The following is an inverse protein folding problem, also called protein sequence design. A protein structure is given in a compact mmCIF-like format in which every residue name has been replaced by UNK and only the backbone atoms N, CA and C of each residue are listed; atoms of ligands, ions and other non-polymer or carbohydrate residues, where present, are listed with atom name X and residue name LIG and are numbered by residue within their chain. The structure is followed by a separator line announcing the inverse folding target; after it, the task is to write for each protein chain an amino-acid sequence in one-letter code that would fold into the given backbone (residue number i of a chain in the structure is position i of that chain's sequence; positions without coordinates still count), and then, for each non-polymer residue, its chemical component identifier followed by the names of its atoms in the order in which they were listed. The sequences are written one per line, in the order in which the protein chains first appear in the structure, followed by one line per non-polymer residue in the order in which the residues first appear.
data_IF_535500132541
#
_entry.id   IF_535500132541
#
_cell.length_a   1.000
_cell.length_b   1.000
_cell.length_c   1.000
_cell.angle_alpha   90.00
_cell.angle_beta   90.00
_cell.angle_gamma   90.00
#
_symmetry.space_group_name_H-M   'P 1'
#
loop_
_entity.id
_entity.type
_entity.pdbx_description
1 polymer ?
#
# COMPACT_ATOMS: atom_id res chain seq x y z
N UNK A 1 -22.53 20.48 -9.58
CA UNK A 1 -23.47 20.99 -9.96
C UNK A 1 -24.17 19.40 -10.24
N UNK A 2 -25.13 18.74 -10.66
CA UNK A 2 -25.87 17.52 -11.02
C UNK A 2 -27.23 17.61 -11.83
N UNK A 3 -27.04 17.67 -12.85
CA UNK A 3 -28.31 17.68 -13.53
C UNK A 3 -29.03 16.88 -14.87
N UNK A 4 -30.15 16.27 -14.49
CA UNK A 4 -30.52 15.11 -15.93
C UNK A 4 -31.07 16.08 -17.14
N UNK A 5 -30.27 15.00 -18.05
CA UNK A 5 -30.51 15.31 -19.49
C UNK A 5 -31.33 14.25 -20.31
N UNK A 6 -31.74 14.81 -21.47
CA UNK A 6 -32.06 13.95 -22.03
C UNK A 6 -31.19 12.94 -22.64
N UNK A 7 -31.29 11.59 -22.28
CA UNK A 7 -30.53 10.14 -22.62
C UNK A 7 -29.05 10.76 -21.42
N UNK A 8 -29.22 10.82 -20.04
CA UNK A 8 -28.21 11.23 -19.28
C UNK A 8 -28.14 12.04 -18.24
N UNK A 9 -26.67 12.23 -17.67
CA UNK A 9 -26.50 13.03 -16.51
C UNK A 9 -25.59 14.12 -16.75
N UNK A 10 -25.71 15.36 -16.74
CA UNK A 10 -24.25 16.01 -16.71
C UNK A 10 -24.17 16.62 -14.94
N UNK A 11 -22.90 16.42 -14.66
CA UNK A 11 -22.50 16.76 -13.53
C UNK A 11 -21.01 17.77 -14.12
N UNK A 12 -21.05 18.86 -12.98
CA UNK A 12 -20.00 19.82 -13.15
C UNK A 12 -19.38 19.40 -11.63
N UNK A 13 -18.15 19.60 -11.95
CA UNK A 13 -16.96 19.16 -10.77
C UNK A 13 -15.82 20.61 -11.00
N UNK A 14 -16.15 21.61 -10.35
CA UNK A 14 -14.66 22.26 -10.56
C UNK A 14 -14.68 23.02 -11.56
N UNK A 15 -13.70 22.50 -12.34
CA UNK A 15 -13.07 22.92 -14.01
C UNK A 15 -13.58 21.85 -14.69
N UNK A 16 -14.22 20.69 -14.42
CA UNK A 16 -14.77 19.75 -15.08
C UNK A 16 -15.92 19.43 -15.68
N UNK A 17 -16.67 18.92 -16.59
CA UNK A 17 -17.74 18.84 -17.11
C UNK A 17 -17.91 17.39 -17.31
N UNK A 18 -18.74 16.74 -16.72
CA UNK A 18 -18.80 15.23 -16.79
C UNK A 18 -19.80 14.67 -17.39
N UNK A 19 -20.61 14.24 -18.49
CA UNK A 19 -21.58 13.24 -18.97
C UNK A 19 -21.58 12.21 -18.96
N UNK A 20 -22.71 11.70 -18.26
CA UNK A 20 -22.91 10.11 -18.30
C UNK A 20 -24.00 9.88 -19.00
N UNK A 21 -23.67 9.02 -20.33
CA UNK A 21 -24.84 8.38 -21.39
C UNK A 21 -25.75 6.85 -20.46
N UNK A 22 -27.16 7.54 -20.28
CA UNK A 22 -27.53 6.33 -19.54
C UNK A 22 -27.60 5.02 -19.53
N UNK A 23 -28.05 4.80 -21.26
CA UNK A 23 -27.87 3.35 -21.79
C UNK A 23 -26.78 3.10 -21.71
N UNK A 24 -25.25 3.22 -21.75
CA UNK A 24 -24.15 2.60 -21.89
C UNK A 24 -23.39 2.33 -20.90
N UNK A 25 -23.74 3.64 -19.77
CA UNK A 25 -22.80 4.30 -18.74
C UNK A 25 -21.51 4.62 -19.10
N UNK A 26 -21.21 5.04 -20.28
CA UNK A 26 -19.94 5.61 -21.16
C UNK A 26 -20.15 7.32 -20.32
N UNK A 27 -18.69 7.46 -20.21
CA UNK A 27 -18.54 8.72 -19.08
C UNK A 27 -17.80 9.71 -20.28
N UNK A 28 -17.65 11.07 -20.46
CA UNK A 28 -17.11 11.73 -21.22
C UNK A 28 -16.98 12.44 -20.43
N UNK A 29 -15.49 13.13 -20.03
CA UNK A 29 -15.25 14.49 -19.41
C UNK A 29 -14.34 15.69 -20.33
N UNK A 30 -14.81 16.92 -20.10
CA UNK A 30 -14.29 17.69 -20.72
C UNK A 30 -13.64 18.91 -19.61
N UNK A 31 -13.24 19.63 -19.87
CA UNK A 31 -12.63 20.84 -19.79
C UNK A 31 -13.11 22.32 -19.44
N UNK A 32 -13.03 23.20 -18.98
CA UNK A 32 -14.04 24.47 -18.97
C UNK A 32 -14.20 24.83 -20.07
N UNK A 33 -13.11 24.80 -21.28
CA UNK A 33 -13.42 25.42 -22.69
C UNK A 33 -13.84 24.10 -23.46
N UNK A 34 -14.27 22.94 -22.98
CA UNK A 34 -14.73 22.42 -23.65
C UNK A 34 -13.93 21.00 -24.42
N UNK A 35 -12.73 21.32 -23.93
CA UNK A 35 -11.97 20.43 -24.72
C UNK A 35 -11.74 19.14 -23.90
N UNK A 36 -11.71 17.74 -24.24
CA UNK A 36 -12.30 16.48 -24.08
C UNK A 36 -10.54 15.82 -23.09
N UNK A 37 -11.27 15.70 -22.10
CA UNK A 37 -9.92 15.14 -21.28
C UNK A 37 -9.59 13.75 -20.79
N UNK A 38 -10.80 13.09 -20.56
CA UNK A 38 -10.87 11.44 -20.83
C UNK A 38 -12.68 11.12 -21.25
N UNK A 39 -12.42 10.08 -21.85
CA UNK A 39 -13.68 9.47 -22.61
C UNK A 39 -13.75 7.95 -22.40
N UNK A 40 -14.61 7.17 -21.95
CA UNK A 40 -14.21 5.71 -21.86
C UNK A 40 -15.49 5.42 -22.99
N UNK A 41 -14.80 4.24 -23.49
CA UNK A 41 -14.95 3.31 -25.07
C UNK A 41 -16.00 1.90 -24.16
N UNK A 42 -15.82 2.06 -23.00
CA UNK A 42 -16.34 -0.09 -22.64
C UNK A 42 -16.02 -0.17 -21.37
N UNK A 43 -16.94 -0.68 -20.75
CA UNK A 43 -16.62 -1.70 -19.87
C UNK A 43 -16.66 -3.04 -19.73
N UNK A 44 -16.00 -4.02 -19.02
CA UNK A 44 -16.05 -5.26 -19.29
C UNK A 44 -16.51 -6.09 -17.73
N UNK A 45 -17.31 -6.55 -17.34
CA UNK A 45 -17.70 -7.37 -16.15
C UNK A 45 -17.62 -8.70 -16.39
N UNK A 46 -16.65 -9.85 -15.83
CA UNK A 46 -16.87 -11.17 -15.89
C UNK A 46 -17.09 -11.90 -14.94
N UNK A 47 -18.15 -12.42 -14.38
CA UNK A 47 -17.99 -13.61 -13.54
C UNK A 47 -17.19 -14.86 -13.44
N UNK A 48 -16.35 -14.63 -12.42
CA UNK A 48 -15.05 -15.20 -11.82
C UNK A 48 -14.71 -15.73 -10.69
N UNK A 49 -13.93 -17.03 -10.74
CA UNK A 49 -13.50 -17.20 -9.09
C UNK A 49 -11.90 -17.40 -9.04
N UNK A 50 -11.61 -16.19 -8.76
CA UNK A 50 -10.39 -16.99 -8.00
C UNK A 50 -9.92 -16.57 -6.73
N UNK A 51 -8.75 -17.61 -6.29
CA UNK A 51 -8.69 -18.24 -4.89
C UNK A 51 -9.94 -18.68 -3.75
N UNK A 52 -10.32 -19.14 -4.79
CA UNK A 52 -11.85 -19.55 -3.90
C UNK A 52 -12.90 -18.26 -3.76
N UNK A 53 -12.90 -17.13 -4.34
CA UNK A 53 -13.58 -16.53 -3.97
C UNK A 53 -14.59 -15.91 -5.16
N UNK A 54 -15.44 -16.16 -5.09
CA UNK A 54 -16.98 -15.53 -6.26
C UNK A 54 -16.58 -13.78 -6.82
N UNK A 55 -16.16 -13.65 -7.80
CA UNK A 55 -15.84 -12.06 -7.71
C UNK A 55 -15.48 -11.57 -9.21
N UNK A 56 -15.48 -10.68 -10.07
CA UNK A 56 -15.87 -10.10 -11.39
C UNK A 56 -14.45 -9.71 -11.67
N UNK A 57 -13.92 -9.85 -12.86
CA UNK A 57 -12.70 -9.56 -13.69
C UNK A 57 -13.44 -8.23 -14.11
N UNK A 58 -13.08 -6.86 -13.29
CA UNK A 58 -13.32 -5.97 -13.93
C UNK A 58 -12.66 -5.24 -15.16
N UNK A 59 -12.90 -4.23 -16.10
CA UNK A 59 -12.25 -3.69 -17.31
C UNK A 59 -12.77 -2.17 -17.62
N UNK A 60 -12.25 -1.52 -17.80
CA UNK A 60 -12.28 -0.20 -18.82
C UNK A 60 -11.55 0.07 -19.58
N UNK A 61 -12.25 0.70 -20.84
CA UNK A 61 -11.25 1.03 -21.98
C UNK A 61 -11.40 2.64 -22.11
N UNK A 62 -10.59 3.42 -22.21
CA UNK A 62 -10.67 5.04 -22.51
C UNK A 62 -9.88 5.40 -23.69
N UNK A 63 -10.55 6.25 -24.55
CA UNK A 63 -9.76 7.27 -25.60
C UNK A 63 -8.37 7.06 -25.19
N UNK A 64 -7.58 7.25 -25.89
CA UNK A 64 -6.05 7.64 -26.14
C UNK A 64 -5.36 8.04 -27.91
N UNK A 65 -5.81 9.56 -27.74
CA UNK A 65 -5.52 10.23 -29.10
C UNK A 65 -4.01 10.04 -29.57
N UNK A 66 -3.72 9.73 -30.78
CA UNK A 66 -2.54 9.99 -31.62
C UNK A 66 -1.64 10.66 -30.61
N UNK A 67 -0.18 10.51 -30.52
CA UNK A 67 0.90 11.38 -29.80
C UNK A 67 0.53 11.54 -28.32
N UNK A 68 -0.55 10.78 -27.94
CA UNK A 68 -0.59 11.10 -26.07
C UNK A 68 0.83 10.04 -25.29
N UNK A 69 1.26 11.06 -24.04
CA UNK A 69 2.54 9.96 -23.85
C UNK A 69 2.11 9.80 -22.04
N UNK A 70 2.08 8.63 -22.05
CA UNK A 70 1.72 8.03 -20.60
C UNK A 70 2.72 7.63 -19.70
N UNK A 71 2.49 8.01 -18.25
CA UNK A 71 3.54 7.74 -17.53
C UNK A 71 3.61 7.33 -16.49
N UNK A 72 3.88 7.16 -15.24
CA UNK A 72 3.84 6.91 -13.57
C UNK A 72 3.67 4.99 -13.58
N UNK A 73 2.53 4.50 -13.30
CA UNK A 73 2.17 3.22 -13.33
C UNK A 73 3.03 2.42 -11.88
N UNK A 74 3.95 3.40 -11.47
CA UNK A 74 5.24 2.71 -10.61
C UNK A 74 6.34 2.45 -11.14
N UNK A 75 7.39 1.53 -10.45
CA UNK A 75 8.36 1.01 -10.35
C UNK A 75 8.32 0.14 -11.45
N UNK A 76 9.61 0.06 -12.82
CA UNK A 76 9.44 -1.03 -14.05
C UNK A 76 10.97 -0.95 -14.34
N UNK A 77 11.44 -2.41 -14.39
CA UNK A 77 12.89 -2.49 -14.77
C UNK A 77 13.11 -2.48 -16.01
N UNK A 78 12.09 -2.27 -17.08
CA UNK A 78 12.23 -2.05 -18.88
C UNK A 78 12.96 -0.37 -19.30
N UNK A 79 13.19 0.10 -18.59
CA UNK A 79 13.80 1.13 -18.52
C UNK A 79 13.27 2.45 -19.72
N UNK A 80 11.89 2.01 -20.07
CA UNK A 80 10.97 3.20 -20.39
C UNK A 80 10.21 4.02 -19.64
N UNK A 81 10.61 5.36 -20.05
CA UNK A 81 9.67 6.54 -19.04
C UNK A 81 8.22 6.56 -20.30
N UNK A 82 7.83 6.50 -21.22
CA UNK A 82 6.82 6.68 -21.72
C UNK A 82 5.79 4.99 -22.02
N UNK A 83 5.20 5.02 -21.58
CA UNK A 83 4.45 3.41 -21.30
C UNK A 83 3.64 3.48 -22.91
N UNK A 84 3.21 4.56 -23.57
CA UNK A 84 2.63 4.53 -24.74
C UNK A 84 2.65 3.10 -25.75
N UNK A 85 1.72 2.40 -25.75
CA UNK A 85 2.47 1.09 -27.27
C UNK A 85 2.27 -0.05 -26.18
N UNK A 86 2.44 -0.06 -25.16
CA UNK A 86 2.98 -1.17 -23.92
C UNK A 86 2.09 -1.65 -22.86
N UNK A 87 1.79 -2.85 -22.42
CA UNK A 87 0.93 -3.25 -21.48
C UNK A 87 1.45 -3.24 -20.30
N UNK A 88 1.08 -3.03 -19.16
CA UNK A 88 2.46 -2.62 -17.85
C UNK A 88 1.11 -3.50 -16.89
N UNK A 89 2.37 -4.38 -16.36
CA UNK A 89 2.05 -5.00 -15.51
C UNK A 89 1.77 -4.30 -13.96
N UNK A 90 0.78 -3.98 -13.37
CA UNK A 90 0.86 -2.92 -12.01
C UNK A 90 0.30 -3.56 -10.76
N UNK A 91 1.39 -4.30 -10.54
CA UNK A 91 1.37 -4.92 -9.02
C UNK A 91 3.33 -5.14 -8.44
N UNK A 92 2.62 -5.41 -7.25
CA UNK A 92 4.24 -5.81 -6.32
C UNK A 92 5.06 -7.60 -6.98
N UNK A 93 5.79 -7.07 -7.49
CA UNK A 93 6.56 -8.42 -7.12
C UNK A 93 8.31 -8.51 -7.23
N UNK A 94 8.99 -9.20 -6.60
CA UNK A 94 10.40 -9.47 -6.27
C UNK A 94 11.00 -10.13 -7.27
N UNK A 95 10.64 -10.76 -7.66
CA UNK A 95 11.29 -11.72 -9.05
C UNK A 95 10.79 -11.21 -10.33
N UNK A 96 9.93 -10.23 -10.37
CA UNK A 96 9.17 -9.57 -12.00
C UNK A 96 8.86 -11.26 -12.50
N UNK A 97 9.06 -10.83 -13.73
CA UNK A 97 8.24 -12.07 -15.00
C UNK A 97 9.53 -12.07 -15.52
N UNK A 98 10.09 -13.84 -16.33
CA UNK A 98 11.11 -13.98 -16.36
C UNK A 98 12.90 -13.44 -16.16
N UNK A 99 12.38 -13.02 -14.49
CA UNK A 99 14.23 -12.12 -14.21
C UNK A 99 14.08 -11.11 -14.53
N UNK A 100 13.28 -9.98 -14.95
CA UNK A 100 13.14 -8.50 -15.14
C UNK A 100 13.81 -8.00 -13.72
N UNK A 101 13.88 -8.67 -12.37
CA UNK A 101 13.66 -8.16 -11.23
C UNK A 101 12.46 -7.54 -10.77
N UNK A 102 12.86 -6.96 -9.42
CA UNK A 102 11.48 -6.09 -8.59
C UNK A 102 10.65 -5.45 -9.28
N UNK A 103 9.44 -5.33 -9.22
CA UNK A 103 8.58 -4.58 -9.79
C UNK A 103 7.60 -4.23 -8.25
N UNK A 104 7.52 -2.30 -8.77
CA UNK A 104 6.64 -2.19 -7.45
C UNK A 104 5.02 -1.38 -8.43
N UNK A 105 4.30 -1.63 -8.35
CA UNK A 105 2.56 -1.60 -9.14
C UNK A 105 1.79 -0.42 -8.52
N UNK A 106 2.21 0.75 -9.03
CA UNK A 106 1.62 1.80 -8.22
C UNK A 106 -0.02 2.12 -9.23
N UNK A 107 -1.08 1.70 -8.91
CA UNK A 107 -1.85 2.37 -10.25
C UNK A 107 -2.50 3.91 -10.65
N UNK A 108 -1.34 4.36 -10.50
CA UNK A 108 -1.69 5.92 -11.04
C UNK A 108 -1.09 5.97 -12.14
N UNK A 109 -1.74 6.79 -13.56
CA UNK A 109 -1.54 6.95 -15.15
C UNK A 109 -1.30 8.40 -14.92
N UNK A 110 -0.16 8.78 -15.37
CA UNK A 110 -0.01 10.40 -15.53
C UNK A 110 -0.04 10.57 -17.71
N UNK A 111 -1.36 11.41 -17.98
CA UNK A 111 -1.17 11.79 -19.36
C UNK A 111 -0.31 12.83 -19.87
N UNK A 112 0.00 13.13 -20.52
CA UNK A 112 0.69 14.24 -21.45
C UNK A 112 -0.19 15.41 -21.69
N UNK A 113 -1.69 15.13 -21.59
CA UNK A 113 -2.88 15.94 -21.60
C UNK A 113 -3.20 16.25 -20.69
N UNK A 114 -2.50 16.59 -19.63
CA UNK A 114 -2.81 17.32 -18.37
C UNK A 114 -4.06 16.72 -16.99
N UNK A 115 -3.88 15.64 -17.30
CA UNK A 115 -4.57 14.76 -16.30
C UNK A 115 -3.80 13.22 -15.55
N UNK A 116 -3.93 12.99 -14.41
CA UNK A 116 -4.19 11.53 -13.95
C UNK A 116 -5.14 10.62 -13.87
N UNK A 117 -4.79 9.19 -13.87
CA UNK A 117 -6.01 8.44 -13.61
C UNK A 117 -5.54 7.72 -12.26
N UNK A 118 -6.28 7.50 -11.37
CA UNK A 118 -5.32 6.73 -9.86
C UNK A 118 -7.03 5.78 -10.20
N UNK A 119 -6.05 4.64 -10.63
CA UNK A 119 -7.26 3.06 -10.79
C UNK A 119 -7.18 2.54 -9.68
N UNK A 120 -8.42 2.75 -8.89
CA UNK A 120 -8.93 1.89 -7.84
C UNK A 120 -9.49 0.66 -7.18
N UNK A 121 -8.76 -0.20 -7.42
CA UNK A 121 -8.29 -1.35 -7.65
C UNK A 121 -6.75 -2.41 -7.10
N UNK A 122 -6.79 -2.67 -5.37
CA UNK A 122 -5.67 -3.29 -5.19
C UNK A 122 -5.30 -4.79 -5.94
N UNK A 123 -5.76 -5.32 -6.60
CA UNK A 123 -5.90 -6.65 -7.20
C UNK A 123 -4.66 -6.53 -7.96
N UNK A 124 -4.17 -7.87 -8.72
CA UNK A 124 -3.30 -7.24 -9.80
C UNK A 124 -4.24 -7.09 -11.06
N UNK A 125 -3.01 -6.03 -11.53
CA UNK A 125 -3.88 -5.15 -12.74
C UNK A 125 -3.02 -4.98 -13.80
N UNK A 126 -3.37 -4.97 -15.22
CA UNK A 126 -2.95 -4.68 -16.42
C UNK A 126 -3.63 -3.36 -17.30
N UNK A 127 -2.25 -2.87 -17.50
CA UNK A 127 -2.52 -1.16 -17.82
C UNK A 127 -2.07 -1.34 -19.38
N UNK A 128 -2.96 -1.31 -20.30
CA UNK A 128 -2.60 -1.39 -21.64
C UNK A 128 -2.62 -0.59 -22.45
N UNK A 129 -1.98 0.52 -22.61
CA UNK A 129 -1.47 2.26 -23.09
C UNK A 129 -1.44 2.31 -24.59
N UNK A 130 -2.11 2.90 -24.66
CA UNK A 130 -2.50 3.85 -25.87
C UNK A 130 -2.33 2.85 -27.15
N UNK A 131 -2.76 1.51 -26.86
CA UNK A 131 -2.58 0.40 -28.04
C UNK A 131 -3.87 1.09 -29.03
N UNK A 132 -3.58 0.91 -30.44
CA UNK A 132 -5.11 1.36 -31.04
C UNK A 132 -5.74 2.12 -30.26
N UNK A 133 -4.98 3.29 -30.18
CA UNK A 133 -5.81 4.40 -29.55
C UNK A 133 -6.37 4.24 -28.35
N UNK A 134 -6.23 2.96 -27.35
CA UNK A 134 -7.10 2.70 -26.47
C UNK A 134 -6.17 2.54 -25.55
N UNK A 135 -6.49 3.54 -23.91
CA UNK A 135 -5.95 2.84 -22.79
C UNK A 135 -7.06 2.10 -22.25
N UNK A 136 -6.25 0.45 -21.86
CA UNK A 136 -7.15 -0.17 -21.54
C UNK A 136 -6.46 -0.91 -19.79
N UNK A 137 -7.68 -0.84 -18.77
CA UNK A 137 -7.53 -1.52 -17.10
C UNK A 137 -7.87 -2.37 -17.12
N UNK A 138 -7.17 -4.01 -16.59
CA UNK A 138 -8.38 -4.84 -15.89
C UNK A 138 -7.31 -5.46 -15.24
N UNK A 139 -8.36 -5.80 -13.80
CA UNK A 139 -7.81 -6.27 -12.92
C UNK A 139 -8.88 -7.63 -12.72
N UNK A 140 -8.05 -8.28 -12.05
CA UNK A 140 -8.69 -9.75 -11.52
C UNK A 140 -9.84 -9.95 -11.27
N UNK A 141 -9.59 -9.49 -9.81
CA UNK A 141 -10.49 -8.95 -8.97
C UNK A 141 -11.27 -7.92 -8.68
N UNK A 142 -12.31 -7.86 -8.48
CA UNK A 142 -13.22 -6.45 -8.33
C UNK A 142 -14.95 -6.55 -8.43
N UNK A 143 -16.05 -5.59 -8.15
CA UNK A 143 -16.95 -5.28 -7.90
C UNK A 143 -17.58 -4.71 -8.57
N UNK A 144 -16.35 -3.91 -9.25
CA UNK A 144 -17.02 -2.82 -9.92
C UNK A 144 -15.87 -1.71 -10.52
N UNK A 145 -15.53 -0.81 -11.89
CA UNK A 145 -15.18 0.01 -12.12
C UNK A 145 -14.93 0.97 -11.55
N UNK A 146 -13.93 1.03 -10.69
CA UNK A 146 -13.71 2.31 -9.80
C UNK A 146 -12.05 3.66 -10.08
N UNK A 147 -12.33 4.52 -9.81
CA UNK A 147 -11.06 4.99 -10.94
C UNK A 147 -11.25 6.69 -10.19
N UNK A 148 -10.44 7.58 -10.02
CA UNK A 148 -10.36 8.79 -9.79
C UNK A 148 -9.59 9.39 -10.76
N UNK A 149 -9.93 10.81 -10.69
CA UNK A 149 -9.58 11.33 -11.85
C UNK A 149 -9.07 12.97 -11.55
N UNK A 150 -7.71 13.13 -11.74
CA UNK A 150 -6.99 14.25 -11.04
C UNK A 150 -6.41 15.16 -12.16
N UNK A 151 -7.14 16.59 -12.72
CA UNK A 151 -7.11 17.10 -13.73
C UNK A 151 -6.71 18.55 -13.40
N UNK A 152 -5.63 19.02 -14.47
CA UNK A 152 -5.08 19.95 -14.09
C UNK A 152 -4.02 20.72 -15.81
N UNK A 153 -4.24 21.83 -16.38
CA UNK A 153 -3.71 22.55 -17.34
C UNK A 153 -2.03 22.20 -17.46
N UNK A 154 -1.49 22.05 -16.12
CA UNK A 154 -0.29 22.01 -16.20
C UNK A 154 0.17 20.75 -15.54
N UNK A 155 1.78 19.92 -15.64
CA UNK A 155 1.79 18.54 -14.54
C UNK A 155 1.63 18.95 -13.09
N UNK A 156 2.05 20.41 -12.55
CA UNK A 156 2.06 20.64 -11.25
C UNK A 156 0.71 20.53 -10.50
N UNK A 157 -0.02 20.85 -11.49
CA UNK A 157 -1.40 21.46 -10.80
C UNK A 157 -2.30 19.79 -10.71
N UNK A 158 -1.99 19.22 -12.04
CA UNK A 158 -2.39 17.33 -11.31
C UNK A 158 -1.95 17.05 -9.92
N UNK A 159 -0.25 17.00 -10.11
CA UNK A 159 0.50 16.62 -8.75
C UNK A 159 -0.53 17.41 -7.61
N UNK A 160 -0.56 18.86 -7.73
CA UNK A 160 -1.13 19.29 -6.78
C UNK A 160 -3.20 18.73 -6.52
N UNK A 161 -3.39 18.23 -7.06
CA UNK A 161 -5.15 17.45 -6.91
C UNK A 161 -4.26 16.17 -6.30
N UNK A 162 -3.71 15.26 -6.97
CA UNK A 162 -2.72 14.34 -6.20
C UNK A 162 -2.41 14.34 -5.13
N UNK A 163 -2.29 15.54 -4.80
CA UNK A 163 -1.99 15.43 -2.78
C UNK A 163 -2.87 16.02 -2.45
N UNK A 164 -4.24 16.61 -3.16
CA UNK A 164 -5.04 16.24 -2.41
C UNK A 164 -6.12 15.37 -2.21
N UNK A 165 -5.93 14.63 -3.10
CA UNK A 165 -6.91 13.44 -2.92
C UNK A 165 -6.19 12.04 -2.16
N UNK A 166 -5.19 12.07 -1.96
CA UNK A 166 -4.17 10.98 -1.70
C UNK A 166 -3.49 11.19 -0.23
N UNK A 167 -3.65 12.51 -0.26
CA UNK A 167 -2.17 13.27 0.94
C UNK A 167 -1.10 13.50 0.33
N UNK A 168 -0.98 14.64 1.27
CA UNK A 168 0.37 15.26 1.04
C UNK A 168 1.75 13.92 1.71
N UNK A 169 2.98 14.10 1.19
CA UNK A 169 3.54 13.73 1.49
C UNK A 169 4.51 14.29 2.48
N UNK A 170 4.57 14.06 4.11
CA UNK A 170 5.08 14.68 4.97
C UNK A 170 6.86 15.12 4.62
N UNK A 171 7.21 16.00 5.50
CA UNK A 171 8.45 16.98 5.18
C UNK A 171 9.59 15.65 5.40
N UNK A 172 10.63 15.00 5.35
CA UNK A 172 11.51 14.13 5.68
C UNK A 172 12.34 15.31 6.75
N UNK A 173 12.24 14.42 8.11
CA UNK A 173 13.13 15.09 8.64
C UNK A 173 15.18 15.32 7.94
N UNK A 174 15.55 16.15 8.84
CA UNK A 174 16.66 16.89 7.72
C UNK A 174 17.61 15.73 7.54
N UNK A 175 17.97 14.91 8.69
CA UNK A 175 19.45 13.60 8.55
C UNK A 175 18.70 12.99 7.47
N UNK A 176 17.10 12.21 6.67
CA UNK A 176 17.10 11.67 5.86
C UNK A 176 17.38 12.02 4.29
N UNK A 177 17.70 13.25 4.20
CA UNK A 177 18.41 14.30 3.25
C UNK A 177 20.15 14.32 3.18
N UNK A 178 20.37 13.52 4.11
CA UNK A 178 22.21 13.46 4.47
C UNK A 178 22.64 12.26 3.61
N UNK A 179 23.78 11.73 4.50
CA UNK A 179 24.46 11.21 3.67
C UNK A 179 23.74 9.32 4.58
N UNK A 180 23.62 8.12 3.92
CA UNK A 180 23.01 7.21 4.22
C UNK A 180 24.03 6.04 4.12
N UNK A 181 24.67 5.37 5.11
CA UNK A 181 25.90 4.22 4.94
C UNK A 181 25.08 3.19 5.29
N UNK A 182 24.67 2.34 4.25
CA UNK A 182 24.14 1.15 4.42
C UNK A 182 25.69 -0.18 3.96
N UNK A 183 25.12 -1.35 4.36
CA UNK A 183 25.94 -2.52 3.62
C UNK A 183 24.96 -3.94 3.61
N UNK A 184 24.98 -4.90 3.42
CA UNK A 184 24.56 -6.32 3.76
C UNK A 184 26.19 -7.10 4.29
N UNK A 185 26.41 -7.30 5.14
CA UNK A 185 25.66 -6.27 6.81
C UNK A 185 26.86 -6.26 7.69
N UNK A 186 26.43 -4.87 8.52
CA UNK A 186 27.21 -4.84 9.27
C UNK A 186 26.70 -6.05 10.25
N UNK A 187 28.37 -6.99 11.00
CA UNK A 187 28.06 -8.25 11.66
C UNK A 187 27.67 -7.60 13.15
N UNK A 188 28.40 -6.66 13.97
CA UNK A 188 27.90 -6.46 15.43
C UNK A 188 27.90 -4.89 15.75
N UNK A 189 27.81 -4.54 16.87
CA UNK A 189 27.60 -3.59 17.51
C UNK A 189 28.77 -2.58 17.33
N UNK A 190 30.04 -3.42 17.35
CA UNK A 190 31.36 -2.65 17.60
C UNK A 190 31.69 -2.28 15.86
N UNK A 191 31.33 -3.24 15.08
CA UNK A 191 31.80 -3.22 13.61
C UNK A 191 30.41 -1.33 13.34
N UNK A 192 29.81 -1.65 13.56
CA UNK A 192 29.02 -0.39 13.47
C UNK A 192 29.39 1.15 14.04
N UNK A 193 30.25 0.84 14.79
CA UNK A 193 30.93 1.83 15.70
C UNK A 193 32.39 2.43 15.02
N UNK A 194 33.10 1.53 14.53
CA UNK A 194 34.14 1.60 14.03
C UNK A 194 33.48 1.97 12.67
N UNK A 195 32.98 1.90 12.12
CA UNK A 195 32.08 2.55 10.70
C UNK A 195 32.03 3.99 11.22
N UNK A 196 31.04 4.32 12.22
CA UNK A 196 31.17 5.70 12.67
C UNK A 196 31.89 6.71 12.65
N UNK A 197 32.99 5.92 13.65
CA UNK A 197 33.87 6.38 14.04
C UNK A 197 35.41 6.81 12.73
N UNK A 198 35.27 6.14 11.93
CA UNK A 198 36.21 5.84 10.79
C UNK A 198 35.51 7.03 9.48
N UNK A 199 34.31 7.28 9.95
CA UNK A 199 33.64 8.39 8.88
C UNK A 199 34.24 9.41 9.66
N UNK A 200 33.96 9.99 10.19
CA UNK A 200 34.69 11.36 11.41
C UNK A 200 36.09 11.35 11.65
N UNK A 201 37.27 9.93 11.72
CA UNK A 201 38.42 10.10 11.65
C UNK A 201 38.47 10.90 9.79
N UNK A 202 37.80 10.92 9.34
CA UNK A 202 38.55 11.01 7.89
C UNK A 202 37.89 11.53 7.07
N UNK A 203 36.90 13.20 8.01
CA UNK A 203 36.24 13.83 7.88
C UNK A 203 34.91 13.76 6.68
N UNK A 204 34.12 12.54 6.47
CA UNK A 204 33.03 12.30 6.03
C UNK A 204 31.70 12.87 6.45
N UNK A 205 31.13 13.28 5.51
CA UNK A 205 29.51 13.38 6.08
C UNK A 205 29.05 12.04 6.20
N UNK A 206 27.84 12.06 7.07
CA UNK A 206 27.00 10.96 7.26
C UNK A 206 25.82 11.05 8.74
N UNK A 207 24.67 10.84 7.91
CA UNK A 207 23.63 11.22 9.09
C UNK A 207 22.67 9.71 9.48
N UNK A 208 22.95 8.48 8.75
CA UNK A 208 22.09 7.91 8.74
C UNK A 208 23.46 6.47 8.83
N UNK A 209 23.21 5.63 9.70
CA UNK A 209 23.71 4.17 9.60
C UNK A 209 22.64 3.32 9.46
N UNK A 210 22.74 2.32 8.69
CA UNK A 210 21.35 1.34 8.68
C UNK A 210 22.29 0.12 9.28
N UNK A 211 21.57 -0.92 9.87
CA UNK A 211 21.65 -2.06 10.54
C UNK A 211 20.70 -3.08 9.55
N UNK A 212 21.43 -3.86 8.66
CA UNK A 212 20.62 -4.90 8.43
C UNK A 212 19.82 -6.11 8.51
N UNK A 213 19.81 -6.75 7.78
CA UNK A 213 19.23 -7.95 8.22
C UNK A 213 20.28 -9.25 8.75
N UNK A 214 19.49 -9.99 10.16
CA UNK A 214 20.44 -10.88 10.66
C UNK A 214 21.27 -10.36 11.88
N UNK A 215 20.61 -8.96 12.49
CA UNK A 215 20.56 -8.73 13.70
C UNK A 215 20.07 -9.42 14.82
N UNK A 216 19.06 -10.20 14.40
CA UNK A 216 18.40 -10.88 15.24
C UNK A 216 19.08 -12.22 15.86
N UNK A 217 18.52 -12.99 16.49
CA UNK A 217 19.23 -14.52 16.62
C UNK A 217 18.40 -15.29 16.20
N UNK A 218 16.70 -14.98 16.12
CA UNK A 218 15.79 -16.28 15.10
C UNK A 218 15.09 -14.88 14.16
N UNK A 219 14.81 -14.96 13.07
CA UNK A 219 13.98 -14.34 12.39
C UNK A 219 12.55 -13.98 12.77
N UNK A 220 11.89 -13.30 13.04
CA UNK A 220 10.92 -12.61 13.69
C UNK A 220 11.19 -12.54 15.26
N UNK A 221 12.09 -12.63 15.95
CA UNK A 221 12.38 -12.15 17.67
C UNK A 221 11.93 -10.67 17.63
N UNK A 222 12.01 -9.85 16.36
CA UNK A 222 12.33 -8.43 16.50
C UNK A 222 12.94 -7.97 17.66
N UNK A 223 14.38 -8.59 17.78
CA UNK A 223 15.21 -7.84 18.50
C UNK A 223 16.78 -8.17 18.40
N UNK A 224 17.38 -7.43 18.84
CA UNK A 224 18.83 -7.80 18.32
C UNK A 224 19.50 -8.57 19.19
N UNK A 225 20.44 -10.30 18.58
CA UNK A 225 21.00 -10.83 19.45
C UNK A 225 22.19 -9.93 20.09
N UNK A 226 22.10 -10.46 22.13
CA UNK A 226 22.88 -9.71 23.13
C UNK A 226 24.42 -10.35 22.40
N UNK A 227 24.58 -11.34 21.76
CA UNK A 227 26.13 -11.68 21.45
C UNK A 227 26.86 -11.06 20.73
N UNK A 228 25.91 -10.38 19.65
CA UNK A 228 26.44 -9.55 18.73
C UNK A 228 26.01 -7.77 19.18
N UNK A 229 25.05 -7.75 19.62
CA UNK A 229 24.55 -6.58 19.89
C UNK A 229 24.46 -6.47 21.39
N UNK A 230 25.90 -6.25 22.26
CA UNK A 230 25.00 -6.69 23.73
C UNK A 230 24.63 -5.22 24.40
N UNK A 231 24.81 -3.90 23.68
CA UNK A 231 24.28 -2.43 24.98
C UNK A 231 24.17 -1.69 23.50
N UNK A 232 22.81 -2.00 22.89
CA UNK A 232 22.23 -1.11 21.29
C UNK A 232 21.93 0.32 21.97
N UNK A 233 21.68 0.81 22.71
CA UNK A 233 21.36 1.95 23.33
C UNK A 233 22.54 2.66 24.22
N UNK A 234 23.03 2.42 24.55
CA UNK A 234 24.59 2.99 25.03
C UNK A 234 24.85 2.76 23.33
N UNK A 235 24.99 2.13 22.77
CA UNK A 235 25.55 2.27 21.24
C UNK A 235 25.10 3.85 20.58
N UNK A 236 23.39 3.52 20.40
CA UNK A 236 22.89 4.48 19.52
C UNK A 236 23.43 6.02 20.81
N UNK A 237 23.35 6.32 21.48
CA UNK A 237 23.80 7.22 22.12
C UNK A 237 25.29 7.61 21.67
N UNK A 238 26.24 6.56 21.77
CA UNK A 238 27.62 7.58 21.05
C UNK A 238 27.95 7.38 19.33
N UNK A 239 26.32 6.77 18.65
CA UNK A 239 26.52 7.16 17.41
C UNK A 239 25.78 8.49 17.30
N UNK A 240 24.50 9.17 18.15
CA UNK A 240 24.17 10.32 18.44
C UNK A 240 25.15 11.18 18.36
N UNK A 241 26.25 11.25 19.38
CA UNK A 241 27.72 12.08 19.51
C UNK A 241 28.37 12.03 18.39
N UNK A 242 28.49 11.26 17.25
CA UNK A 242 28.64 11.49 16.01
C UNK A 242 28.14 11.95 15.18
N UNK A 243 26.66 12.32 15.39
CA UNK A 243 25.98 13.23 14.80
C UNK A 243 24.94 12.10 13.66
N UNK A 244 25.07 10.91 14.18
CA UNK A 244 24.56 10.06 12.90
C UNK A 244 23.38 9.22 14.20
N UNK A 245 21.66 8.97 13.41
CA UNK A 245 21.05 8.52 13.50
C UNK A 245 20.90 7.03 12.89
N UNK A 246 20.54 5.78 13.43
CA UNK A 246 20.25 4.82 13.58
C UNK A 246 18.86 4.48 12.57
N UNK A 247 18.63 3.59 11.61
CA UNK A 247 18.09 2.87 10.51
C UNK A 247 17.84 1.57 11.23
N UNK A 248 17.21 0.43 11.18
CA UNK A 248 17.29 -1.17 11.75
C UNK A 248 16.12 -2.07 10.65
N UNK A 249 16.86 -2.78 10.52
CA UNK A 249 15.91 -3.86 9.31
C UNK A 249 15.05 -4.34 9.90
N UNK A 250 13.42 -4.17 9.45
CA UNK A 250 12.05 -4.80 10.18
C UNK A 250 11.29 -5.54 9.12
N UNK A 251 11.61 -6.84 9.32
CA UNK A 251 11.09 -7.92 8.51
C UNK A 251 9.76 -8.29 8.79
N UNK A 252 8.80 -8.66 8.12
CA UNK A 252 7.46 -9.11 8.59
C UNK A 252 7.52 -10.53 8.47
N UNK A 253 8.23 -11.22 9.15
CA UNK A 253 8.47 -12.75 8.72
C UNK A 253 8.75 -13.61 10.78
N UNK A 254 8.65 -14.63 10.57
CA UNK A 254 8.45 -15.53 11.37
C UNK A 254 8.70 -16.93 11.61
N UNK A 255 9.97 -17.32 11.75
CA UNK A 255 10.44 -18.61 11.90
C UNK A 255 9.52 -19.33 12.99
N UNK A 256 9.21 -20.72 13.04
CA UNK A 256 8.67 -21.47 14.04
C UNK A 256 9.41 -21.37 15.21
N UNK A 257 10.62 -21.07 15.55
CA UNK A 257 11.83 -21.53 16.49
C UNK A 257 11.60 -19.43 17.03
N UNK A 258 10.96 -18.75 15.80
CA UNK A 258 11.22 -17.38 16.49
C UNK A 258 9.69 -17.39 17.98
N UNK A 259 10.70 -16.24 19.23
CA UNK A 259 9.80 -16.47 20.13
C UNK A 259 8.50 -15.98 20.18
N UNK A 260 8.32 -15.24 18.79
CA UNK A 260 6.71 -14.77 18.72
C UNK A 260 6.23 -15.99 17.93
N UNK A 261 5.97 -16.77 17.20
CA UNK A 261 5.59 -17.53 16.50
C UNK A 261 4.26 -18.10 17.23
N UNK A 262 4.72 -18.63 18.40
CA UNK A 262 3.14 -19.09 18.97
C UNK A 262 2.69 -18.94 19.32
N UNK A 263 2.80 -17.19 19.22
CA UNK A 263 1.54 -16.48 19.96
C UNK A 263 1.01 -15.62 18.66
N UNK A 264 1.93 -15.82 18.04
CA UNK A 264 0.96 -15.28 16.27
C UNK A 264 0.33 -16.32 15.81
N UNK A 265 0.32 -17.73 15.62
CA UNK A 265 -0.28 -18.98 15.40
C UNK A 265 -1.59 -18.85 16.12
N UNK A 266 -1.28 -18.86 17.37
CA UNK A 266 -2.73 -19.02 18.43
C UNK A 266 -3.68 -17.88 18.10
N UNK A 267 -2.99 -16.87 17.32
CA UNK A 267 -4.11 -15.77 16.92
C UNK A 267 -4.77 -15.52 16.31
N UNK A 268 -4.33 -16.73 14.85
CA UNK A 268 -4.10 -17.14 13.48
C UNK A 268 -4.28 -15.48 12.99
N UNK A 269 -2.84 -14.82 13.28
CA UNK A 269 -2.26 -13.73 12.86
C UNK A 269 -1.52 -13.75 11.61
N UNK A 270 -1.52 -14.83 11.32
CA UNK A 270 -0.22 -15.78 10.02
C UNK A 270 -1.17 -15.69 8.86
N UNK A 271 -0.62 -15.57 7.67
CA UNK A 271 -1.07 -15.49 6.52
C UNK A 271 -1.63 -17.49 6.17
N UNK A 272 -2.44 -17.14 5.80
CA UNK A 272 -3.31 -18.64 5.85
C UNK A 272 -3.04 -19.03 4.49
N UNK A 273 -3.18 -20.63 3.90
CA UNK A 273 -3.62 -21.20 3.00
C UNK A 273 -5.14 -20.95 3.01
N UNK A 274 -5.40 -22.18 1.37
CA UNK A 274 -6.76 -22.18 1.16
C UNK A 274 -7.71 -23.56 2.52
N UNK A 275 -6.59 -24.34 2.98
CA UNK A 275 -7.30 -25.42 3.96
C UNK A 275 -7.10 -24.08 5.72
N UNK A 276 -6.70 -22.96 5.50
CA UNK A 276 -6.91 -22.10 6.95
C UNK A 276 -5.51 -22.45 7.61
N UNK A 277 -4.83 -23.39 7.27
CA UNK A 277 -3.36 -23.41 7.76
C UNK A 277 -2.35 -22.10 7.47
N UNK A 278 -1.29 -22.41 8.83
CA UNK A 278 -0.40 -21.22 8.41
C UNK A 278 0.65 -21.62 7.87
N UNK A 279 0.73 -20.34 6.21
CA UNK A 279 2.01 -20.89 5.47
C UNK A 279 3.24 -20.26 6.29
N UNK A 280 4.09 -21.44 6.43
CA UNK A 280 5.64 -20.92 7.27
C UNK A 280 6.30 -21.34 5.88
N UNK A 281 6.70 -20.42 5.07
CA UNK A 281 7.76 -20.93 3.74
C UNK A 281 6.72 -20.85 2.43
N UNK A 282 7.60 -21.09 1.65
CA UNK A 282 7.43 -21.94 0.19
C UNK A 282 8.39 -22.55 -0.49
N UNK A 283 8.24 -23.72 -1.09
CA UNK A 283 9.11 -24.69 -1.25
C UNK A 283 10.80 -23.82 -1.68
N UNK A 284 11.00 -22.55 -2.76
CA UNK A 284 11.57 -21.67 -3.35
C UNK A 284 11.79 -20.82 -2.20
N UNK A 285 11.25 -20.22 -0.87
CA UNK A 285 11.65 -19.53 0.23
C UNK A 285 11.17 -20.03 1.68
N UNK A 286 12.22 -21.01 2.45
CA UNK A 286 11.89 -21.31 3.84
C UNK A 286 11.60 -20.71 4.86
N UNK A 287 11.42 -19.20 4.53
CA UNK A 287 12.13 -18.01 5.95
C UNK A 287 10.46 -17.33 6.22
N UNK A 288 10.15 -18.95 7.00
CA UNK A 288 9.31 -18.55 8.42
C UNK A 288 7.73 -18.04 7.23
N UNK A 289 6.95 -17.57 8.36
CA UNK A 289 5.56 -17.40 8.05
C UNK A 289 5.19 -15.53 7.78
N UNK A 290 4.13 -15.49 7.42
CA UNK A 290 3.88 -14.01 7.12
C UNK A 290 3.20 -13.43 8.00
N UNK A 291 3.71 -12.53 8.81
CA UNK A 291 2.69 -11.49 9.69
C UNK A 291 1.32 -10.95 8.30
N UNK A 292 -0.21 -11.51 8.99
CA UNK A 292 -1.10 -11.09 8.38
C UNK A 292 -1.50 -9.27 9.30
N UNK A 293 -0.40 -8.23 8.20
CA UNK A 293 -1.01 -6.84 8.90
C UNK A 293 -2.00 -6.11 8.48
N UNK A 294 -2.98 -7.31 7.37
CA UNK A 294 -4.54 -6.68 7.62
C UNK A 294 -4.84 -6.70 8.50
N UNK A 295 -5.15 -7.76 9.43
CA UNK A 295 -5.75 -7.63 10.52
C UNK A 295 -5.16 -6.62 11.87
N UNK A 296 -6.33 -6.06 12.64
CA UNK A 296 -5.81 -4.67 12.81
C UNK A 296 -4.98 -4.91 14.16
N UNK A 297 -5.31 -6.32 15.06
CA UNK A 297 -4.22 -6.45 16.26
C UNK A 297 -3.24 -6.51 16.13
N UNK A 298 -2.69 -7.47 14.79
CA UNK A 298 -1.46 -8.27 14.69
C UNK A 298 -0.73 -7.25 14.08
N UNK A 299 -1.10 -5.86 13.03
CA UNK A 299 -0.66 -4.79 12.89
C UNK A 299 -0.48 -3.82 14.20
N UNK A 300 -1.14 -3.62 14.82
CA UNK A 300 -0.89 -2.48 16.25
C UNK A 300 0.74 -3.75 17.50
N UNK A 301 0.17 -4.99 17.08
CA UNK A 301 1.47 -6.02 18.30
C UNK A 301 2.63 -5.61 17.31
N UNK A 302 2.37 -5.89 15.89
CA UNK A 302 4.03 -6.27 15.19
C UNK A 302 4.24 -4.48 15.48
N UNK A 303 4.13 -3.18 15.23
CA UNK A 303 4.41 -2.05 15.60
C UNK A 303 5.12 -1.88 16.80
N UNK A 304 4.57 -2.56 18.12
CA UNK A 304 4.19 -2.52 19.96
C UNK A 304 6.11 -3.09 19.51
N UNK A 305 5.86 -4.53 18.85
CA UNK A 305 7.59 -5.12 19.31
C UNK A 305 8.48 -4.54 18.36
N UNK A 306 8.00 -3.89 17.33
CA UNK A 306 9.67 -2.54 16.57
C UNK A 306 9.37 -2.02 17.57
N UNK A 307 8.65 -1.33 18.52
CA UNK A 307 8.83 -0.17 19.36
C UNK A 307 9.63 -0.68 20.95
N UNK A 308 9.48 -1.77 21.15
CA UNK A 308 10.21 -2.23 22.35
C UNK A 308 11.17 -2.98 21.88
N UNK A 309 11.30 -3.45 21.20
CA UNK A 309 12.68 -4.25 20.67
C UNK A 309 13.73 -3.45 20.00
N UNK A 310 13.10 -2.11 19.30
CA UNK A 310 14.39 -1.33 18.43
C UNK A 310 13.84 0.40 19.01
N UNK A 311 12.92 1.13 19.23
CA UNK A 311 12.52 2.21 19.96
C UNK A 311 12.95 2.52 20.75
N UNK A 312 12.97 1.54 21.85
CA UNK A 312 13.13 2.02 23.36
C UNK A 312 14.66 1.11 23.18
N UNK A 313 15.74 1.22 21.93
CA UNK A 313 16.85 0.72 22.56
C UNK A 313 17.57 1.65 21.66
N UNK A 314 17.09 2.95 21.03
CA UNK A 314 17.41 4.39 20.53
C UNK A 314 17.85 4.64 19.11
N UNK A 315 17.23 3.35 17.91
CA UNK A 315 16.62 3.38 16.90
C UNK A 315 15.59 3.86 16.68
N UNK A 316 15.76 4.93 15.46
CA UNK A 316 14.88 5.53 15.35
C UNK A 316 14.34 6.31 13.98
N UNK A 317 14.21 5.16 13.35
CA UNK A 317 14.31 4.49 11.69
C UNK A 317 14.02 3.56 11.38
N UNK A 318 13.16 3.28 10.75
CA UNK A 318 12.42 1.68 10.27
C UNK A 318 13.19 1.54 8.78
N UNK A 319 13.55 0.25 8.68
CA UNK A 319 13.78 -0.16 6.81
C UNK A 319 12.59 -1.23 7.23
N UNK A 320 11.29 -1.23 6.78
CA UNK A 320 10.41 -2.01 6.23
C UNK A 320 11.14 -2.95 4.72
N UNK A 321 11.18 -3.96 5.42
CA UNK A 321 11.69 -4.91 4.12
C UNK A 321 11.16 -5.97 3.45
N UNK A 322 10.98 -6.45 2.60
CA UNK A 322 9.85 -7.39 1.94
C UNK A 322 8.81 -7.13 2.61
N UNK A 323 8.24 -6.01 1.90
CA UNK A 323 7.13 -5.64 2.10
C UNK A 323 5.83 -5.67 1.15
N UNK A 324 7.11 -6.46 -0.12
CA UNK A 324 6.10 -6.66 -1.58
C UNK A 324 4.65 -7.50 -1.21
N UNK A 325 5.02 -8.70 -0.69
CA UNK A 325 6.26 -9.35 -0.04
C UNK A 325 6.83 -10.68 -0.52
N UNK A 326 8.16 -10.88 -0.28
CA UNK A 326 8.61 -11.84 -1.35
C UNK A 326 7.74 -13.20 -1.78
N UNK A 327 7.07 -13.94 -0.45
CA UNK A 327 6.04 -14.74 -0.63
C UNK A 327 4.69 -13.89 -1.56
N UNK A 328 4.90 -14.62 -3.03
CA UNK A 328 3.78 -13.86 -3.65
C UNK A 328 2.35 -14.16 -3.27
N UNK A 329 1.31 -13.20 -2.79
CA UNK A 329 0.06 -13.45 -1.50
C UNK A 329 -0.61 -13.77 -2.38
N UNK A 330 -0.82 -13.77 -3.71
CA UNK A 330 -1.99 -13.60 -4.89
C UNK A 330 -2.69 -15.20 -4.28
N UNK A 331 -1.88 -16.48 -4.14
CA UNK A 331 -3.13 -17.66 -3.69
C UNK A 331 -3.03 -17.95 -1.96
N UNK A 332 -2.56 -17.18 -1.24
CA UNK A 332 -3.37 -17.18 0.31
C UNK A 332 -4.00 -16.29 0.45
N UNK A 333 -4.45 -16.33 2.07
CA UNK A 333 -5.25 -15.83 2.42
C UNK A 333 -4.73 -14.60 3.65
N UNK A 334 -5.63 -13.66 3.96
CA UNK A 334 -5.45 -12.38 4.98
C UNK A 334 -6.79 -12.44 5.66
N UNK A 335 -7.12 -11.75 7.03
CA UNK A 335 -8.19 -11.55 7.52
C UNK A 335 -8.82 -10.25 6.95
N UNK A 336 -8.30 -9.34 5.94
CA UNK A 336 -9.10 -8.55 5.27
C UNK A 336 -9.96 -9.21 3.96
N UNK A 337 -9.24 -10.37 3.56
CA UNK A 337 -9.65 -11.22 2.54
C UNK A 337 -8.52 -12.21 1.37
N UNK A 338 -8.66 -12.73 0.50
CA UNK A 338 -7.84 -13.01 -0.24
C UNK A 338 -6.85 -12.53 -1.19
N UNK A 339 -5.56 -12.79 -1.00
CA UNK A 339 -4.69 -12.54 -1.26
C UNK A 339 -4.64 -11.83 -2.95
N UNK A 340 -4.92 -12.49 -3.35
CA UNK A 340 -5.67 -12.38 -5.39
C UNK A 340 -6.04 -10.59 -4.90
N UNK A 341 -6.95 -10.44 -3.86
CA UNK A 341 -7.69 -9.07 -3.76
C UNK A 341 -6.84 -7.89 -3.18
N UNK A 342 -5.86 -8.48 -2.21
CA UNK A 342 -5.27 -7.58 -1.72
C UNK A 342 -3.80 -7.30 -1.79
N UNK A 343 -3.47 -8.05 -3.51
CA UNK A 343 -2.34 -8.06 -3.84
C UNK A 343 -1.25 -6.81 -3.77
N UNK A 344 -1.94 -5.31 -3.75
CA UNK A 344 -0.96 -4.24 -3.41
C UNK A 344 -1.12 -3.58 -2.90
N UNK A 345 -1.42 -4.49 -1.27
CA UNK A 345 -2.52 -3.41 0.21
C UNK A 345 -1.19 -4.40 0.94
N UNK A 346 -0.64 -4.87 0.80
CA UNK A 346 0.11 -6.06 1.42
C UNK A 346 0.62 -5.61 2.86
N UNK A 347 0.85 -4.39 2.70
CA UNK A 347 1.54 -3.58 4.15
C UNK A 347 1.26 -2.58 4.21
N UNK A 348 -0.28 -2.22 4.83
CA UNK A 348 -0.32 -0.49 5.30
C UNK A 348 0.49 0.16 5.82
N UNK A 349 0.64 1.55 5.35
CA UNK A 349 1.61 2.29 6.10
C UNK A 349 1.23 2.75 7.37
N UNK A 350 0.46 2.16 7.94
CA UNK A 350 -0.33 2.43 9.13
C UNK A 350 -0.27 1.72 10.18
N UNK A 351 1.08 1.11 10.66
CA UNK A 351 1.60 0.43 11.26
C UNK A 351 1.31 1.28 12.59
N UNK A 352 1.45 2.35 12.56
CA UNK A 352 1.00 3.23 13.58
C UNK A 352 -0.10 3.75 14.52
N UNK A 353 -0.12 3.36 15.62
CA UNK A 353 -1.57 3.48 16.32
C UNK A 353 -1.82 5.16 16.55
N UNK A 354 -2.61 5.72 15.65
CA UNK A 354 -2.67 7.28 15.42
C UNK A 354 -3.62 7.60 14.74
N UNK A 355 -4.98 7.26 14.61
CA UNK A 355 -6.43 7.82 14.36
C UNK A 355 -7.38 7.11 14.80
N UNK A 356 -8.46 7.59 15.58
CA UNK A 356 -9.40 7.07 16.39
C UNK A 356 -10.47 8.42 15.20
N UNK A 357 -11.48 7.32 14.39
CA UNK A 357 -12.07 8.34 14.00
C UNK A 357 -12.78 9.48 14.14
N UNK A 358 -12.95 10.32 13.07
CA UNK A 358 -14.18 11.28 13.12
C UNK A 358 -14.91 10.67 12.26
N UNK A 359 -16.43 10.61 12.77
CA UNK A 359 -17.54 10.34 11.90
C UNK A 359 -17.57 11.74 11.01
N UNK A 360 -18.12 11.84 9.64
CA UNK A 360 -18.87 13.07 9.14
C UNK A 360 -19.40 13.80 9.73
N UNK A 361 -19.81 14.92 9.64
CA UNK A 361 -20.70 15.95 9.98
C UNK A 361 -21.80 15.24 9.30
N UNK A 362 -23.23 15.80 10.66
CA UNK A 362 -24.33 15.63 10.04
C UNK A 362 -24.62 16.95 9.72
N UNK A 363 -25.93 17.26 8.45
CA UNK A 363 -26.13 18.58 8.89
C UNK A 363 -27.00 19.48 9.74
N UNK A 364 -26.90 20.67 10.71
CA UNK A 364 -27.63 21.10 11.24
C UNK A 364 -28.24 20.65 12.49
N UNK A 365 -28.18 21.27 13.59
CA UNK A 365 -28.26 21.44 14.94
C UNK A 365 -27.96 22.31 15.79
N UNK A 366 -28.15 23.52 16.32
CA UNK A 366 -27.36 24.30 17.40
C UNK A 366 -27.31 23.44 18.90
N UNK A 367 -26.51 23.84 20.02
CA UNK A 367 -26.38 24.42 20.91
C UNK A 367 -25.18 23.70 21.93
N UNK A 368 -24.70 25.06 22.64
CA UNK A 368 -23.71 25.30 23.10
C UNK A 368 -23.35 23.79 24.65
N UNK A 369 -21.94 23.73 24.81
CA UNK A 369 -21.62 23.25 26.28
C UNK A 369 -20.08 23.36 26.21
N UNK A 370 -19.60 24.12 27.45
CA UNK A 370 -17.91 23.82 27.32
C UNK A 370 -17.72 23.19 28.26
N UNK A 371 -17.36 21.49 28.32
CA UNK A 371 -16.92 20.74 29.37
C UNK A 371 -16.40 19.28 28.98
N UNK A 372 -15.09 19.55 28.33
CA UNK A 372 -14.51 18.69 28.01
C UNK A 372 -12.96 19.00 27.53
N UNK A 373 -12.55 19.54 28.01
CA UNK A 373 -11.09 20.09 28.52
C UNK A 373 -10.09 20.20 29.74
N UNK A 374 -9.91 18.77 29.97
CA UNK A 374 -9.36 18.52 31.36
C UNK A 374 -8.59 16.89 30.85
N UNK A 375 -8.08 16.81 31.40
CA UNK A 375 -7.57 14.96 32.01
C UNK A 375 -6.94 14.33 30.55
N UNK A 376 -5.61 14.37 29.64
CA UNK A 376 -5.12 13.76 29.13
C UNK A 376 -3.50 13.84 29.09
N UNK A 377 -2.34 13.63 29.67
CA UNK A 377 -0.72 14.68 29.59
C UNK A 377 -0.67 14.41 28.32
N UNK A 378 0.57 14.97 27.41
CA UNK A 378 0.95 15.62 26.01
C UNK A 378 1.87 14.25 25.93
N UNK A 379 1.63 13.14 25.47
CA UNK A 379 2.25 12.02 24.71
C UNK A 379 2.74 12.77 23.24
N UNK A 380 3.69 12.92 22.77
CA UNK A 380 3.83 12.70 21.05
C UNK A 380 2.99 12.39 20.49
N UNK A 381 2.01 12.40 19.69
CA UNK A 381 1.86 12.27 18.98
C UNK A 381 2.19 12.51 17.30
N UNK A 382 2.53 10.96 17.23
CA UNK A 382 3.29 10.99 16.16
C UNK A 382 2.56 10.56 15.09
N UNK A 383 2.10 11.93 13.79
CA UNK A 383 1.23 11.97 13.09
C UNK A 383 1.97 11.89 12.00
N UNK A 384 3.01 11.49 11.29
CA UNK A 384 3.61 11.75 10.52
C UNK A 384 4.21 10.71 9.68
N UNK A 385 4.20 9.11 8.85
CA UNK A 385 4.85 7.93 8.36
C UNK A 385 5.19 8.88 7.04
N UNK A 386 6.74 8.74 7.13
CA UNK A 386 7.57 8.96 5.36
C UNK A 386 7.60 7.61 5.20
N UNK A 387 7.31 7.54 4.04
CA UNK A 387 7.50 6.07 3.37
C UNK A 387 8.71 6.71 2.18
N UNK A 388 9.78 6.02 2.36
CA UNK A 388 10.98 6.19 1.51
C UNK A 388 11.14 5.21 0.39
N UNK A 389 10.63 4.33 -0.59
CA UNK A 389 10.80 3.37 -1.54
C UNK A 389 12.20 3.95 -1.94
N UNK A 390 13.25 2.83 -2.49
CA UNK A 390 13.99 2.52 -3.14
C UNK A 390 13.68 1.27 -3.80
N UNK A 391 15.14 1.48 -4.88
CA UNK A 391 14.91 0.31 -5.87
C UNK A 391 15.74 -0.97 -5.10
N UNK A 392 15.63 -2.35 -4.93
CA UNK A 392 16.32 -3.45 -4.59
C UNK A 392 16.78 -4.32 -5.63
N UNK A 393 17.81 -5.32 -5.18
CA UNK A 393 18.77 -6.27 -5.73
C UNK A 393 18.58 -6.10 -6.96
N UNK A 394 19.50 -5.10 -7.34
CA UNK A 394 19.72 -5.17 -8.75
C UNK A 394 21.18 -5.68 -8.81
N UNK A 395 21.37 -7.03 -10.28
CA UNK A 395 22.84 -7.10 -11.00
C UNK A 395 23.56 -6.04 -10.63
N UNK A 396 24.85 -6.06 -10.30
CA UNK A 396 25.91 -5.40 -10.46
C UNK A 396 26.57 -4.91 -11.80
N UNK A 397 25.52 -5.37 -12.83
CA UNK A 397 26.15 -5.62 -14.25
C UNK A 397 25.80 -4.21 -15.20
N UNK A 398 26.77 -3.58 -14.94
CA UNK A 398 27.26 -2.62 -16.23
C UNK A 398 26.65 -2.98 -17.50
N UNK A 399 25.28 -2.69 -17.85
CA UNK A 399 25.09 -3.12 -19.33
C UNK A 399 25.79 -2.04 -20.02
N UNK A 400 26.27 -2.18 -21.30
CA UNK A 400 27.24 -1.03 -22.00
C UNK A 400 25.95 -0.08 -22.61
N UNK A 401 25.86 0.66 -22.13
CA UNK A 401 24.56 2.00 -22.76
C UNK A 401 23.93 2.45 -21.61
N UNK A 402 24.64 2.39 -20.66
CA UNK A 402 24.09 3.02 -18.39
C UNK A 402 24.14 4.56 -18.46
N UNK A 403 23.85 5.12 -20.07
CA UNK A 403 23.89 6.90 -19.72
C UNK A 403 22.15 6.84 -19.80
N UNK A 404 21.09 6.03 -19.44
CA UNK A 404 19.93 6.24 -19.26
C UNK A 404 19.13 6.62 -17.35
N UNK A 405 20.30 6.79 -16.81
CA UNK A 405 19.54 7.10 -15.73
C UNK A 405 18.70 8.05 -15.55
N UNK A 406 18.00 9.00 -16.42
CA UNK A 406 17.54 10.28 -16.21
C UNK A 406 15.77 9.95 -16.25
N UNK A 407 15.78 8.44 -17.24
CA UNK A 407 14.28 8.23 -17.23
C UNK A 407 13.93 7.33 -16.18
N UNK A 408 14.61 6.81 -15.79
CA UNK A 408 14.48 5.58 -14.80
C UNK A 408 14.50 6.48 -13.40
N UNK A 409 15.34 7.69 -13.13
CA UNK A 409 14.73 8.36 -11.45
C UNK A 409 13.47 8.94 -11.39
N UNK A 410 12.50 9.39 -11.94
CA UNK A 410 11.01 10.18 -12.60
C UNK A 410 10.17 9.40 -11.85
N UNK A 411 10.79 8.10 -12.14
CA UNK A 411 9.53 7.12 -11.36
C UNK A 411 9.41 7.21 -10.01
N UNK A 412 10.45 6.77 -9.22
CA UNK A 412 10.44 7.11 -8.11
C UNK A 412 10.50 7.88 -6.63
N UNK A 413 9.79 9.53 -7.32
CA UNK A 413 9.57 10.19 -6.87
C UNK A 413 8.62 10.12 -5.56
N UNK A 414 8.85 9.54 -4.66
CA UNK A 414 8.39 9.65 -3.28
C UNK A 414 5.90 9.84 -3.25
N UNK A 415 5.96 8.13 -3.76
CA UNK A 415 4.76 8.69 -3.38
C UNK A 415 4.53 7.93 -2.18
N UNK A 416 4.22 9.04 -1.02
CA UNK A 416 3.40 8.38 0.40
C UNK A 416 2.05 8.30 -0.07
N UNK A 417 1.26 7.15 -0.08
CA UNK A 417 0.41 6.88 -0.27
C UNK A 417 -0.43 7.25 1.42
N UNK A 418 -0.68 8.23 1.78
CA UNK A 418 -1.61 8.26 2.63
C UNK A 418 -2.72 7.41 3.52
N UNK A 419 -3.84 7.64 2.07
CA UNK A 419 -4.73 6.84 2.65
C UNK A 419 -5.33 5.89 1.25
N UNK A 420 -5.41 4.49 1.24
CA UNK A 420 -5.85 3.98 0.33
C UNK A 420 -7.08 3.29 0.82
N UNK A 421 -8.46 3.77 0.53
CA UNK A 421 -9.70 2.96 0.79
C UNK A 421 -10.27 2.01 -0.06
N UNK A 422 -9.85 0.90 -0.27
CA UNK A 422 -11.22 0.32 -1.31
C UNK A 422 -12.69 0.46 -0.16
N UNK A 423 -13.25 1.02 -1.33
CA UNK A 423 -14.65 1.09 -1.00
C UNK A 423 -15.11 -0.75 -1.06
N UNK A 424 -14.26 -1.08 0.22
CA UNK A 424 -15.56 -2.39 0.14
C UNK A 424 -17.13 -2.19 0.04
N UNK A 425 -18.03 -2.66 -0.54
CA UNK A 425 -19.44 -2.59 -0.64
C UNK A 425 -19.29 -3.90 0.37
N UNK A 426 -19.03 -3.81 1.56
CA UNK A 426 -19.64 -5.37 2.53
C UNK A 426 -20.91 -4.70 3.05
N UNK A 427 -22.35 -4.78 1.81
CA UNK A 427 -23.47 -5.16 2.35
C UNK A 427 -23.39 -6.61 3.32
N UNK A 428 -23.67 -6.85 4.67
CA UNK A 428 -23.86 -7.82 5.30
C UNK A 428 -24.97 -8.23 4.23
N UNK A 429 -25.28 -9.96 4.23
CA UNK A 429 -26.32 -10.56 3.77
C UNK A 429 -27.59 -9.91 4.50
N UNK A 430 -28.41 -9.27 4.42
CA UNK A 430 -29.65 -9.14 5.33
C UNK A 430 -30.46 -10.15 5.10
N UNK A 431 -29.95 -10.86 7.05
CA UNK A 431 -30.98 -12.47 7.26
C UNK A 431 -32.22 -11.72 7.05
N UNK A 432 -32.53 -12.50 6.00
CA UNK A 432 -34.12 -13.20 5.20
C UNK A 432 -35.24 -13.45 6.54
N UNK A 433 -35.90 -12.45 7.45
CA UNK A 433 -36.82 -12.90 8.44
C UNK A 433 -37.84 -13.17 7.38
N UNK A 434 -38.08 -14.73 7.26
CA UNK A 434 -39.40 -14.77 6.75
C UNK A 434 -40.54 -14.82 7.75
N UNK A 435 -41.41 -13.26 7.51
CA UNK A 435 -42.31 -12.80 7.93
C UNK A 435 -43.52 -13.68 7.40
N UNK A 436 -44.21 -14.64 8.31
CA UNK A 436 -45.28 -15.70 8.13
C UNK A 436 -46.63 -14.27 8.89
N UNK A 437 -47.56 -13.99 7.77
CA UNK A 437 -48.25 -13.17 8.20
C UNK A 437 -49.48 -14.55 8.86
N UNK A 438 -49.92 -13.98 9.72
CA UNK A 438 -51.08 -15.08 11.10
C UNK A 438 -52.23 -14.87 10.05
N UNK A 439 -52.66 -16.09 10.57
CA UNK A 439 -54.13 -16.81 10.31
C UNK A 439 -54.73 -17.70 10.85
N UNK A 440 -55.62 -16.89 12.05
CA UNK A 440 -56.67 -18.03 13.05
C UNK A 440 -56.38 -19.62 12.64
N UNK A 441 -56.39 -20.05 14.24
CA UNK A 441 -57.46 -20.64 15.10
C UNK A 441 -56.87 -21.46 16.41
N UNK A 442 -57.57 -21.48 17.37
CA UNK A 442 -57.63 -22.44 18.37
C UNK A 442 -56.55 -23.34 18.69
N UNK A 443 -56.37 -23.72 19.69
CA UNK A 443 -55.50 -24.76 20.32
C UNK A 443 -56.81 -25.87 20.63
N UNK A 444 -55.68 -27.61 21.73
CA UNK A 444 -54.97 -26.73 22.52
C UNK A 444 -54.35 -28.26 22.98
N UNK A 445 -53.24 -28.45 23.79
CA UNK A 445 -52.64 -29.14 24.45
C UNK A 445 -52.35 -30.57 24.42
N UNK A 446 -51.49 -31.42 24.44
CA UNK A 446 -50.86 -32.00 25.36
C UNK A 446 -49.19 -33.04 24.31
N UNK A 447 -48.45 -33.04 24.94
CA UNK A 447 -48.17 -33.71 26.15
C UNK A 447 -46.34 -34.50 25.92
N UNK A 448 -45.98 -34.86 26.70
CA UNK A 448 -44.52 -35.65 26.83
C UNK A 448 -43.50 -35.53 25.54
N UNK A 449 -42.02 -34.97 25.87
CA UNK A 449 -41.27 -35.98 26.84
C UNK A 449 -40.14 -37.18 25.84
N UNK A 450 -38.74 -37.00 25.61
CA UNK A 450 -37.79 -37.58 25.53
C UNK A 450 -37.89 -38.78 24.38
N UNK A 451 -36.38 -38.25 23.44
CA UNK A 451 -34.88 -38.60 23.67
C UNK A 451 -34.72 -37.89 22.63
#
# INVERSE_FOLDING_TARGET
TVAEQPGGWRVRCGALDVTVRRASGELTVSDAAGRPVLQTRGYLFIPTVISGERTLRVSASFDSPPGERLYGLGQHQHGHLNHAGRTMRVWHSYHGEAGEGESVGVPLLLSSRGHALVWDNPSRTLCTCALDGVTRWESEVGEAVSFFLAYGPAPAAVYARLRELLGAAPLPPRGALGYWQCKQRYASQAELLRVAETHRAKGLPGDILVVDWFHWKTLGDLDLDPAHWPDPLPMNRRLAELGFRTMISCWPRFMPESRHYAHLEARGWLMKNALGQTVCGVPDDQRGAVIDTTHPEARRWFWEQIRDGYAAKGFSAWWLDEDEPDICPHPFYFHAGTGARLHNLSIPADAHPGRVRRAPPRPHGSLSDPVARGLFGRAPAWRDVLVVGYRADLGCAASPGAHRSDGRRLHAAVLVLRHWRVAAAARQPAQTRAAAVAGSRAGPRRGGSVR
#
